data_IF_193361589586
#
_entry.id   IF_193361589586
#
_cell.length_a   1.000
_cell.length_b   1.000
_cell.length_c   1.000
_cell.angle_alpha   90.00
_cell.angle_beta   90.00
_cell.angle_gamma   90.00
#
_symmetry.space_group_name_H-M   'P 1'
#
loop_
_entity.id
_entity.type
_entity.pdbx_description
1 polymer ?
#
# COMPACT_ATOMS: atom_id res chain seq x y z
N UNK A 1 -16.25 -21.50 6.79
CA UNK A 1 -16.63 -22.85 7.62
C UNK A 1 -17.14 -23.94 6.66
N UNK A 2 -16.61 -24.79 6.57
CA UNK A 2 -16.22 -25.61 5.77
C UNK A 2 -17.36 -26.67 5.60
N UNK A 3 -18.14 -27.22 4.28
CA UNK A 3 -19.42 -27.52 4.26
C UNK A 3 -19.01 -29.23 4.89
N UNK A 4 -19.66 -29.92 5.77
CA UNK A 4 -19.47 -31.36 5.84
C UNK A 4 -20.91 -31.95 5.70
N UNK A 5 -20.84 -32.65 4.93
CA UNK A 5 -21.86 -33.80 4.21
C UNK A 5 -22.11 -34.96 4.81
N UNK A 6 -23.01 -35.17 5.78
CA UNK A 6 -23.02 -36.16 6.60
C UNK A 6 -24.18 -37.27 6.12
N UNK A 7 -23.98 -38.39 5.65
CA UNK A 7 -24.95 -39.27 5.17
C UNK A 7 -25.77 -40.25 6.15
N UNK A 8 -27.41 -40.12 6.53
CA UNK A 8 -27.83 -40.30 7.79
C UNK A 8 -28.34 -41.63 6.83
N UNK A 9 -27.74 -42.96 8.14
CA UNK A 9 -28.20 -44.30 7.64
C UNK A 9 -29.08 -44.81 8.41
N UNK A 10 -29.63 -43.93 10.03
CA UNK A 10 -30.88 -44.22 10.51
C UNK A 10 -31.52 -42.97 10.95
N UNK A 11 -32.99 -42.95 10.71
CA UNK A 11 -33.26 -41.59 11.12
C UNK A 11 -33.92 -41.84 12.66
N UNK A 12 -33.56 -42.71 13.95
CA UNK A 12 -33.85 -42.53 14.98
C UNK A 12 -32.55 -42.02 15.75
N UNK A 13 -31.51 -42.30 15.12
CA UNK A 13 -30.40 -42.05 15.84
C UNK A 13 -29.74 -40.42 15.91
N UNK A 14 -29.47 -39.60 17.28
CA UNK A 14 -29.22 -38.27 17.43
C UNK A 14 -27.54 -38.40 16.53
N UNK A 15 -27.88 -37.53 15.70
CA UNK A 15 -26.66 -37.02 14.75
C UNK A 15 -25.66 -35.98 15.90
N UNK A 16 -24.37 -36.71 15.65
CA UNK A 16 -23.71 -35.50 16.65
C UNK A 16 -22.87 -35.08 15.52
N UNK A 17 -23.43 -33.77 14.61
CA UNK A 17 -22.33 -33.21 14.13
C UNK A 17 -21.36 -32.07 14.64
N UNK A 18 -20.14 -32.21 14.85
CA UNK A 18 -19.29 -31.36 15.62
C UNK A 18 -18.67 -30.96 14.34
N UNK A 19 -19.19 -28.69 14.20
CA UNK A 19 -18.08 -28.30 13.21
C UNK A 19 -16.89 -27.93 12.77
N UNK A 20 -16.22 -27.72 11.83
CA UNK A 20 -14.93 -28.30 11.73
C UNK A 20 -14.71 -25.96 11.50
N UNK A 21 -13.78 -25.70 12.36
CA UNK A 21 -13.54 -24.36 11.78
C UNK A 21 -12.69 -24.23 10.95
N UNK A 22 -13.37 -23.37 10.16
CA UNK A 22 -12.95 -23.22 8.45
C UNK A 22 -11.61 -22.28 8.89
N UNK A 23 -11.04 -22.23 9.16
CA UNK A 23 -9.73 -20.84 9.19
C UNK A 23 -8.99 -20.91 8.31
N UNK A 24 -9.62 -20.31 7.45
CA UNK A 24 -8.43 -19.75 6.97
C UNK A 24 -7.72 -18.82 6.98
N UNK A 25 -6.44 -18.66 7.68
CA UNK A 25 -5.79 -17.64 8.08
C UNK A 25 -5.06 -17.05 6.55
N UNK A 26 -5.98 -15.66 6.57
CA UNK A 26 -5.19 -14.54 5.50
C UNK A 26 -4.20 -14.30 6.39
N UNK A 27 -3.00 -14.92 5.87
CA UNK A 27 -1.53 -14.60 6.49
C UNK A 27 -1.41 -13.25 6.18
N UNK A 28 -1.73 -12.28 6.35
CA UNK A 28 -1.33 -10.84 5.50
C UNK A 28 -0.13 -10.87 5.97
N UNK A 29 0.73 -10.69 5.13
CA UNK A 29 1.67 -10.33 4.86
C UNK A 29 2.22 -8.97 4.87
N UNK A 30 3.13 -8.32 5.15
CA UNK A 30 3.29 -6.93 4.93
C UNK A 30 4.81 -7.10 3.92
N UNK A 31 4.75 -6.50 3.10
CA UNK A 31 6.29 -6.13 2.37
C UNK A 31 7.12 -5.16 2.72
N UNK A 32 7.42 -4.81 3.69
CA UNK A 32 8.54 -3.64 3.65
C UNK A 32 9.50 -3.24 3.22
N UNK A 33 9.33 -3.41 1.90
CA UNK A 33 10.38 -3.76 0.55
C UNK A 33 11.80 -5.06 0.87
N UNK A 34 12.05 -4.45 1.95
CA UNK A 34 13.34 -5.20 1.89
C UNK A 34 13.10 -7.00 2.74
N UNK A 35 12.26 -7.20 3.47
CA UNK A 35 11.40 -7.89 4.41
C UNK A 35 10.00 -7.94 4.50
N UNK A 36 9.51 -9.69 4.38
CA UNK A 36 8.39 -9.18 4.54
C UNK A 36 7.89 -10.30 5.89
N UNK A 37 7.02 -9.40 6.25
CA UNK A 37 6.77 -9.83 8.00
C UNK A 37 5.34 -9.37 8.11
N UNK A 38 5.10 -10.26 9.10
CA UNK A 38 3.49 -10.51 9.39
C UNK A 38 2.84 -9.16 10.08
N UNK A 39 1.67 -8.61 9.34
CA UNK A 39 1.19 -7.27 9.70
C UNK A 39 0.97 -7.23 11.67
N UNK A 40 1.22 -8.13 12.31
CA UNK A 40 1.11 -9.07 14.07
C UNK A 40 2.30 -8.31 14.22
N UNK A 41 3.73 -8.61 13.53
CA UNK A 41 4.93 -8.29 14.24
C UNK A 41 5.79 -7.04 14.08
N UNK A 42 4.66 -6.28 13.05
CA UNK A 42 4.90 -4.79 12.84
C UNK A 42 4.60 -3.72 14.15
N UNK A 43 5.52 -3.01 14.85
CA UNK A 43 5.33 -2.57 16.09
C UNK A 43 5.28 -0.68 15.41
N UNK A 44 5.33 -0.81 14.26
CA UNK A 44 5.14 0.98 13.73
C UNK A 44 3.84 0.88 12.62
N UNK A 45 3.24 2.29 12.59
CA UNK A 45 2.34 2.97 11.54
C UNK A 45 2.62 2.76 10.14
N UNK A 46 1.74 1.41 9.44
CA UNK A 46 1.98 1.33 8.43
C UNK A 46 0.55 0.87 8.03
N UNK A 47 -0.09 0.89 6.72
CA UNK A 47 -1.09 0.84 5.97
C UNK A 47 -0.68 -0.09 4.20
N UNK A 48 -1.62 -1.25 4.46
CA UNK A 48 -0.99 -1.71 3.32
C UNK A 48 -2.53 -1.74 2.98
N UNK A 49 -2.44 -1.63 1.38
CA UNK A 49 -3.60 -1.67 0.22
C UNK A 49 -3.24 -3.17 -1.03
N UNK A 50 -3.94 -3.89 -0.78
CA UNK A 50 -3.80 -4.63 -1.78
C UNK A 50 -4.36 -4.35 -3.59
N UNK A 51 -3.86 -5.15 -4.33
CA UNK A 51 -4.51 -4.71 -5.79
C UNK A 51 -5.85 -4.44 -5.80
N UNK A 52 -7.23 -5.23 -5.28
CA UNK A 52 -8.38 -5.44 -5.41
C UNK A 52 -8.90 -4.14 -4.64
N UNK A 53 -8.46 -3.73 -3.58
CA UNK A 53 -8.86 -2.62 -2.85
C UNK A 53 -8.08 -1.31 -3.95
N UNK A 54 -7.28 -1.11 -4.64
CA UNK A 54 -6.84 -0.48 -5.56
C UNK A 54 -7.98 -0.35 -6.75
N UNK A 55 -7.85 -1.48 -7.31
CA UNK A 55 -9.00 -1.38 -8.04
C UNK A 55 -10.14 -1.13 -8.44
N UNK A 56 -10.85 -1.33 -6.97
CA UNK A 56 -12.16 -0.58 -6.52
C UNK A 56 -12.61 0.68 -6.51
N UNK A 57 -11.09 1.17 -6.01
CA UNK A 57 -11.11 2.94 -6.69
C UNK A 57 -11.12 3.57 -8.33
N UNK A 58 -10.65 2.86 -9.00
CA UNK A 58 -10.34 3.04 -10.43
C UNK A 58 -9.29 2.40 -10.97
N UNK A 59 -8.98 2.55 -12.15
CA UNK A 59 -7.70 2.02 -12.98
C UNK A 59 -6.67 3.04 -13.76
N UNK A 60 -7.21 4.05 -13.01
CA UNK A 60 -6.48 5.32 -14.22
C UNK A 60 -5.16 5.42 -13.57
N UNK A 61 -4.76 5.55 -12.13
CA UNK A 61 -3.71 5.90 -11.43
C UNK A 61 -3.69 5.14 -9.84
N UNK A 62 -2.15 4.86 -9.36
CA UNK A 62 -1.78 4.10 -8.66
C UNK A 62 -2.63 4.79 -7.29
N UNK A 63 -1.58 6.43 -7.64
CA UNK A 63 -1.09 7.17 -6.40
C UNK A 63 -2.62 7.91 -6.21
N UNK A 64 -3.52 8.07 -7.15
CA UNK A 64 -4.89 8.73 -7.22
C UNK A 64 -6.10 7.70 -6.52
N UNK A 65 -5.68 6.59 -6.86
CA UNK A 65 -6.11 5.29 -5.99
C UNK A 65 -6.03 5.51 -4.66
N UNK A 66 -4.69 5.19 -4.22
CA UNK A 66 -4.76 5.64 -2.97
C UNK A 66 -4.47 6.70 -2.35
N UNK A 67 -4.55 7.46 -2.88
CA UNK A 67 -5.64 8.72 -2.35
C UNK A 67 -6.93 8.96 -1.54
N UNK A 68 -7.74 8.15 -2.22
CA UNK A 68 -9.12 7.79 -1.73
C UNK A 68 -9.13 6.46 -0.61
N UNK A 69 -8.28 5.89 -0.86
CA UNK A 69 -8.03 4.78 0.00
C UNK A 69 -7.37 4.95 1.51
N UNK A 70 -6.46 5.90 1.24
CA UNK A 70 -5.16 6.59 2.22
C UNK A 70 -5.65 7.75 2.75
N UNK A 71 -6.31 8.18 3.69
CA UNK A 71 -6.60 9.73 4.29
C UNK A 71 -5.31 10.17 4.64
N UNK A 72 -4.39 9.67 5.03
CA UNK A 72 -3.24 10.16 5.00
C UNK A 72 -1.91 10.35 4.11
N UNK A 73 -2.60 10.11 2.82
CA UNK A 73 -1.72 10.01 1.49
C UNK A 73 -2.25 11.17 0.55
N UNK A 74 -1.82 12.77 0.96
CA UNK A 74 -2.58 14.26 0.18
C UNK A 74 -1.72 14.27 -1.32
N UNK A 75 -2.71 14.46 -2.23
CA UNK A 75 -1.55 15.28 -3.34
C UNK A 75 -2.04 16.09 -3.49
N UNK A 76 -1.35 17.36 -3.24
CA UNK A 76 -1.57 18.47 -3.60
C UNK A 76 -1.42 18.89 -5.24
N UNK A 77 -2.81 19.72 -5.53
CA UNK A 77 -2.52 20.10 -6.99
C UNK A 77 -1.74 21.16 -6.92
N UNK A 78 -0.80 21.24 -7.91
CA UNK A 78 -0.83 22.56 -8.47
C UNK A 78 -1.25 23.39 -9.35
N UNK A 79 -2.25 24.15 -8.43
CA UNK A 79 -3.47 24.75 -8.93
C UNK A 79 -3.06 26.05 -10.28
N UNK A 80 -1.30 26.33 -10.23
CA UNK A 80 -0.35 27.43 -10.93
C UNK A 80 0.16 26.66 -12.26
N UNK A 81 0.33 25.18 -12.40
CA UNK A 81 0.27 24.57 -13.71
C UNK A 81 -0.85 24.01 -14.36
N UNK A 82 -2.18 24.51 -13.98
CA UNK A 82 -2.94 24.34 -14.72
C UNK A 82 -3.71 23.24 -15.10
N UNK A 83 -4.21 22.46 -15.93
CA UNK A 83 -4.76 20.95 -16.79
C UNK A 83 -3.30 20.06 -16.97
N UNK A 84 -1.67 20.77 -17.01
CA UNK A 84 -1.05 19.98 -17.74
C UNK A 84 -0.49 18.71 -16.98
N UNK A 85 -1.06 17.77 -17.58
CA UNK A 85 -0.95 16.24 -17.25
C UNK A 85 0.88 15.71 -16.85
N UNK A 86 1.94 16.53 -17.70
CA UNK A 86 3.41 16.52 -16.58
C UNK A 86 3.67 17.05 -16.02
N UNK A 87 2.94 17.94 -15.05
CA UNK A 87 3.52 19.19 -14.22
C UNK A 87 3.21 17.76 -12.42
N UNK A 88 4.67 18.07 -12.03
CA UNK A 88 5.33 16.83 -11.03
C UNK A 88 4.09 16.95 -9.74
N UNK A 89 3.42 15.90 -9.66
CA UNK A 89 2.31 15.89 -8.30
C UNK A 89 3.27 16.22 -7.28
N UNK A 90 3.01 17.47 -6.39
CA UNK A 90 3.49 17.60 -5.31
C UNK A 90 2.72 16.50 -4.18
N UNK A 91 3.39 15.68 -2.99
CA UNK A 91 2.69 14.62 -2.38
C UNK A 91 3.36 14.46 -0.92
N UNK A 92 2.75 14.20 0.11
CA UNK A 92 2.40 14.49 1.52
C UNK A 92 2.11 13.44 2.27
N UNK A 93 2.52 12.51 3.29
CA UNK A 93 2.02 11.54 4.13
C UNK A 93 1.91 12.43 5.31
N UNK A 94 0.69 11.83 5.86
CA UNK A 94 0.62 12.48 7.72
C UNK A 94 0.50 13.98 8.07
N UNK A 95 0.37 15.17 7.14
CA UNK A 95 -0.27 16.07 7.69
C UNK A 95 0.69 16.90 7.50
N UNK A 96 1.80 16.80 7.55
CA UNK A 96 3.02 17.58 7.60
C UNK A 96 2.12 18.66 6.60
N UNK A 97 1.57 19.89 6.80
CA UNK A 97 1.81 21.06 5.96
C UNK A 97 3.20 21.84 5.67
N UNK A 98 4.14 21.36 4.92
CA UNK A 98 5.25 21.77 4.46
C UNK A 98 4.88 22.76 3.77
N UNK A 99 6.45 23.50 4.12
CA UNK A 99 6.18 24.98 3.58
C UNK A 99 6.08 25.25 1.48
N UNK A 100 5.12 25.98 1.55
CA UNK A 100 5.16 25.83 -0.09
C UNK A 100 6.18 27.15 -0.47
N UNK A 101 7.33 26.43 -1.14
CA UNK A 101 8.50 27.27 -1.75
C UNK A 101 9.47 26.99 -1.57
N UNK A 102 9.61 25.67 -0.94
CA UNK A 102 11.23 25.64 -0.88
C UNK A 102 11.70 24.48 -2.33
N UNK A 103 11.41 24.65 -3.36
CA UNK A 103 12.00 24.29 -4.72
C UNK A 103 13.32 24.91 -4.87
N UNK A 104 14.33 24.56 -4.08
CA UNK A 104 15.47 24.68 -4.40
C UNK A 104 16.40 24.17 -6.32
N UNK A 105 17.01 24.61 -6.41
CA UNK A 105 17.18 25.10 -7.92
C UNK A 105 17.66 23.09 -8.69
N UNK A 106 18.06 22.67 -7.57
CA UNK A 106 17.86 20.83 -7.24
C UNK A 106 17.23 19.79 -7.30
N UNK A 107 15.84 19.91 -8.24
CA UNK A 107 14.72 19.28 -8.62
C UNK A 107 14.40 18.22 -7.28
N UNK A 108 15.22 18.49 -6.27
CA UNK A 108 14.34 17.80 -5.39
C UNK A 108 13.50 18.14 -4.35
N UNK A 109 11.87 18.14 -4.24
CA UNK A 109 11.37 18.28 -3.52
C UNK A 109 11.64 17.74 -1.63
N UNK A 110 11.80 18.72 -0.92
CA UNK A 110 12.33 18.32 0.21
C UNK A 110 11.18 17.87 1.35
N UNK A 111 10.27 17.73 0.45
CA UNK A 111 8.84 17.62 1.29
C UNK A 111 7.95 16.00 0.95
N UNK A 112 8.51 15.53 -0.17
CA UNK A 112 8.48 14.34 -0.80
C UNK A 112 8.19 12.94 -0.11
N UNK A 113 7.53 12.25 -0.17
CA UNK A 113 8.02 10.86 0.40
C UNK A 113 8.89 10.09 0.06
N UNK A 114 10.15 9.24 0.26
CA UNK A 114 10.32 7.95 -0.52
C UNK A 114 9.64 7.03 -1.14
N UNK A 115 9.73 7.12 -2.42
CA UNK A 115 9.16 5.86 -3.20
C UNK A 115 10.23 4.65 -3.38
N UNK A 116 9.73 3.72 -2.63
CA UNK A 116 10.77 2.19 -3.27
C UNK A 116 9.65 1.35 -4.10
N UNK A 117 9.99 0.53 -5.12
CA UNK A 117 9.81 -0.06 -5.76
C UNK A 117 10.04 -1.44 -5.75
N UNK A 118 9.74 -2.40 -5.33
CA UNK A 118 10.73 -3.75 -5.03
C UNK A 118 11.64 -3.61 -4.45
N UNK A 119 11.90 -2.86 -3.51
CA UNK A 119 13.07 -2.81 -2.69
C UNK A 119 13.91 -1.66 -3.34
N UNK A 120 13.61 -1.05 -4.36
CA UNK A 120 14.50 0.14 -4.63
C UNK A 120 14.43 1.42 -4.62
N UNK A 121 14.77 2.10 -4.63
CA UNK A 121 14.48 3.79 -4.71
C UNK A 121 13.90 4.17 -5.95
N UNK A 122 13.14 4.33 -6.15
CA UNK A 122 12.15 5.17 -7.47
C UNK A 122 11.84 6.01 -7.32
N UNK A 123 11.57 6.91 -8.90
CA UNK A 123 11.02 8.35 -8.76
C UNK A 123 9.55 8.42 -8.94
N UNK A 124 8.75 9.37 -8.50
CA UNK A 124 7.12 9.60 -8.54
C UNK A 124 7.13 9.15 -9.91
N UNK A 125 7.82 9.38 -10.95
CA UNK A 125 7.68 9.84 -12.40
C UNK A 125 7.40 7.84 -12.46
N UNK A 126 7.99 7.00 -11.99
CA UNK A 126 7.78 5.59 -12.14
C UNK A 126 6.98 5.22 -12.02
N UNK A 127 6.13 5.71 -10.26
CA UNK A 127 5.35 5.18 -10.01
C UNK A 127 3.93 5.25 -10.43
N UNK A 128 4.04 6.78 -11.60
CA UNK A 128 2.95 7.20 -11.71
C UNK A 128 2.77 6.86 -13.35
N UNK A 129 3.56 6.06 -14.09
CA UNK A 129 3.68 5.41 -14.75
C UNK A 129 3.51 3.64 -14.81
N UNK A 130 3.22 3.38 -13.40
CA UNK A 130 2.80 2.03 -13.16
C UNK A 130 1.57 1.62 -13.54
N UNK A 131 1.34 0.55 -14.09
CA UNK A 131 0.20 0.13 -14.84
C UNK A 131 -0.35 -0.82 -13.42
N UNK A 132 -1.62 -0.29 -13.18
CA UNK A 132 -2.41 -1.26 -11.95
C UNK A 132 -2.08 -2.48 -11.83
N UNK A 133 -2.64 -3.28 -13.16
CA UNK A 133 -2.38 -4.55 -13.32
C UNK A 133 -1.12 -4.99 -12.48
N UNK A 134 0.15 -4.80 -12.63
CA UNK A 134 1.23 -4.67 -12.52
C UNK A 134 1.58 -4.84 -10.83
N UNK A 135 0.74 -3.85 -10.23
CA UNK A 135 1.20 -3.75 -8.90
C UNK A 135 0.43 -4.98 -7.71
N UNK A 136 1.02 -5.14 -7.18
CA UNK A 136 0.73 -6.61 -6.36
C UNK A 136 -0.27 -6.14 -5.10
N UNK A 137 0.88 -4.62 -4.33
CA UNK A 137 0.41 -4.04 -3.39
C UNK A 137 1.11 -3.20 -2.58
N UNK A 138 0.64 -1.99 -2.28
CA UNK A 138 1.10 -0.87 -1.84
C UNK A 138 1.37 -0.62 -0.14
N UNK A 139 2.36 -0.60 0.40
CA UNK A 139 2.30 0.08 1.88
C UNK A 139 2.79 1.03 2.30
N UNK A 140 2.28 1.92 3.05
CA UNK A 140 2.61 3.02 4.00
C UNK A 140 3.33 3.22 4.91
N UNK A 141 4.58 3.70 5.19
CA UNK A 141 5.26 3.55 6.20
C UNK A 141 5.19 4.92 6.88
N UNK A 142 4.74 5.22 7.93
CA UNK A 142 4.00 6.61 8.29
C UNK A 142 5.50 7.41 9.54
N UNK A 143 5.63 6.16 10.18
CA UNK A 143 6.60 6.50 11.77
C UNK A 143 7.70 6.74 11.80
N UNK A 144 8.22 6.92 12.58
CA UNK A 144 9.85 6.59 12.50
C UNK A 144 10.91 4.94 12.86
N UNK A 145 9.64 4.31 13.46
CA UNK A 145 10.02 2.65 13.47
C UNK A 145 9.57 1.73 12.10
N UNK A 146 8.88 2.50 11.48
CA UNK A 146 8.57 2.14 10.33
C UNK A 146 9.52 2.11 9.20
N UNK A 147 9.91 3.43 9.12
CA UNK A 147 11.00 4.23 7.95
C UNK A 147 12.45 4.11 8.45
N UNK A 148 12.51 3.67 9.19
CA UNK A 148 14.22 3.38 10.28
C UNK A 148 15.04 2.56 9.20
N UNK A 149 14.49 1.72 8.58
CA UNK A 149 15.24 1.04 7.85
C UNK A 149 15.53 1.48 6.59
N UNK A 150 15.31 3.05 6.00
CA UNK A 150 15.43 3.80 5.07
C UNK A 150 15.97 4.90 5.15
N UNK A 151 16.48 5.16 6.79
CA UNK A 151 17.01 6.18 7.40
C UNK A 151 17.09 7.57 7.06
N UNK A 152 17.43 8.64 7.27
CA UNK A 152 17.06 10.20 6.87
C UNK A 152 16.20 10.41 5.56
N UNK A 153 16.45 9.67 5.01
CA UNK A 153 15.58 10.22 3.47
C UNK A 153 13.55 9.54 3.82
N UNK A 154 14.14 9.04 4.63
CA UNK A 154 12.33 8.82 4.59
C UNK A 154 11.95 9.56 6.41
N UNK A 155 12.21 10.28 6.32
CA UNK A 155 11.53 11.37 7.48
C UNK A 155 10.38 11.69 7.02
N UNK A 156 9.87 12.00 5.59
CA UNK A 156 8.63 12.24 5.07
C UNK A 156 8.01 11.29 4.94
N UNK A 157 7.92 10.07 5.36
CA UNK A 157 7.42 8.77 5.00
C UNK A 157 8.15 7.95 3.74
N UNK A 158 7.45 6.53 3.38
CA UNK A 158 7.70 5.95 2.56
C UNK A 158 6.75 5.57 2.01
N UNK A 159 6.38 5.52 0.81
CA UNK A 159 5.51 4.37 0.25
C UNK A 159 6.16 3.05 -0.63
N UNK A 160 6.08 2.06 -0.31
CA UNK A 160 6.71 0.45 -0.86
C UNK A 160 5.82 0.38 -1.53
N UNK A 161 5.50 0.30 -3.13
CA UNK A 161 5.15 -0.67 -3.87
C UNK A 161 5.95 -1.79 -4.17
N UNK A 162 5.23 -2.75 -4.31
CA UNK A 162 5.37 -4.05 -4.88
C UNK A 162 4.88 -4.63 -6.06
N UNK A 163 5.36 -5.22 -7.19
CA UNK A 163 4.82 -5.58 -8.23
C UNK A 163 4.27 -6.92 -8.29
N UNK A 164 3.77 -7.28 -9.10
CA UNK A 164 2.98 -8.90 -9.37
C UNK A 164 4.47 -9.57 -9.89
N UNK A 165 5.20 -10.58 -9.03
CA UNK A 165 5.99 -11.47 -9.71
C UNK A 165 5.44 -12.65 -10.46
N UNK A 166 6.11 -12.52 -11.89
CA UNK A 166 5.82 -13.74 -12.27
C UNK A 166 5.63 -14.92 -11.86
N UNK A 167 4.73 -15.48 -11.97
CA UNK A 167 4.04 -17.09 -11.61
C UNK A 167 4.95 -18.01 -12.31
N UNK A 168 5.91 -18.92 -11.72
CA UNK A 168 6.92 -20.04 -12.73
C UNK A 168 5.83 -20.76 -12.70
#
# INVERSE_FOLDING_TARGET
>A
MKTQTVRVSNPSEKLKVRLEPDAVSLQETVITGIYTRKAESFTGSMATYSEKELKTVGNQNVLQSLKVLAPSFIILENNLAGSDPNATMNLNIGGNTNIVGLETEYSTNPNQPLFILDGFETTLSTITDLSMDRVASITILKDASSTAIYGSKAANGVVVVETKKPEA
#
